data_IF_316171714312
#
_entry.id   IF_316171714312
#
_cell.length_a   1.000
_cell.length_b   1.000
_cell.length_c   1.000
_cell.angle_alpha   90.00
_cell.angle_beta   90.00
_cell.angle_gamma   90.00
#
_symmetry.space_group_name_H-M   'P 1'
#
loop_
_entity.id
_entity.type
_entity.pdbx_description
1 polymer ?
#
# COMPACT_ATOMS: atom_id res chain seq x y z
N UNK A 1 -12.15 -11.50 13.60
CA UNK A 1 -11.71 -10.79 12.23
C UNK A 1 -10.94 -10.45 11.56
N UNK A 2 -10.29 -10.01 10.80
CA UNK A 2 -8.87 -9.71 9.88
C UNK A 2 -9.08 -8.18 10.63
N UNK A 3 -7.96 -7.45 10.78
CA UNK A 3 -8.19 -5.97 10.96
C UNK A 3 -6.72 -5.14 10.24
N UNK A 4 -6.96 -4.15 9.98
CA UNK A 4 -5.95 -3.40 9.10
C UNK A 4 -4.79 -2.76 10.64
N UNK A 5 -3.91 -1.97 9.84
CA UNK A 5 -2.89 -1.59 10.57
C UNK A 5 -3.19 -0.68 11.69
N UNK A 6 -4.30 0.28 11.55
CA UNK A 6 -5.17 0.97 12.07
C UNK A 6 -6.57 0.70 12.44
N UNK A 7 -6.50 -0.78 13.13
CA UNK A 7 -7.51 -1.18 13.54
C UNK A 7 -8.72 -1.39 13.12
N UNK A 8 -8.88 -1.19 11.57
CA UNK A 8 -10.19 -1.50 11.19
C UNK A 8 -10.34 -2.26 10.98
N UNK A 9 -11.49 -3.03 11.30
CA UNK A 9 -11.97 -4.65 10.52
C UNK A 9 -12.47 -4.38 9.38
N UNK A 10 -12.05 -5.52 8.67
CA UNK A 10 -13.00 -5.85 7.25
C UNK A 10 -12.46 -7.25 7.25
N UNK A 11 -13.42 -8.06 5.72
CA UNK A 11 -13.76 -9.00 5.61
C UNK A 11 -13.29 -9.33 3.98
N UNK A 12 -12.35 -10.52 3.97
CA UNK A 12 -11.61 -10.55 2.35
C UNK A 12 -12.49 -11.24 1.60
N UNK A 13 -13.12 -10.14 0.03
CA UNK A 13 -14.41 -10.86 -0.27
C UNK A 13 -14.01 -10.96 -1.66
N UNK A 14 -12.68 -10.62 -2.18
CA UNK A 14 -12.39 -12.04 -3.21
C UNK A 14 -10.57 -11.61 -3.05
N UNK A 15 -10.00 -13.27 -3.26
CA UNK A 15 -8.56 -13.44 -3.31
C UNK A 15 -8.20 -13.84 -4.77
N UNK A 16 -7.09 -13.47 -5.60
CA UNK A 16 -6.84 -13.91 -6.29
C UNK A 16 -5.20 -14.40 -5.91
N UNK A 17 -4.48 -15.21 -5.74
CA UNK A 17 -3.44 -15.97 -5.94
C UNK A 17 -2.76 -16.69 -6.94
N UNK A 18 -1.54 -15.99 -7.89
CA UNK A 18 -0.68 -16.24 -8.89
C UNK A 18 0.55 -16.64 -9.05
N UNK A 19 0.86 -17.12 -9.60
CA UNK A 19 2.56 -17.14 -9.64
C UNK A 19 3.22 -15.80 -10.15
N UNK A 20 2.95 -14.77 -10.25
CA UNK A 20 3.23 -13.06 -10.61
C UNK A 20 2.43 -12.25 -9.65
N UNK A 21 0.90 -12.36 -9.09
CA UNK A 21 0.27 -11.65 -8.79
C UNK A 21 -0.59 -11.85 -7.55
N UNK A 22 -0.79 -11.68 -6.44
CA UNK A 22 -1.52 -11.70 -5.68
C UNK A 22 -2.29 -10.30 -5.17
N UNK A 23 -3.63 -10.34 -5.22
CA UNK A 23 -4.80 -9.89 -5.20
C UNK A 23 -5.49 -10.00 -4.15
N UNK A 24 -5.97 -9.02 -3.23
CA UNK A 24 -6.95 -9.17 -2.18
C UNK A 24 -8.06 -8.11 -2.30
N UNK A 25 -9.27 -8.25 -1.88
CA UNK A 25 -10.12 -7.08 -1.60
C UNK A 25 -10.82 -7.17 -0.31
N UNK A 26 -10.91 -6.03 -0.07
CA UNK A 26 -11.22 -5.92 1.82
C UNK A 26 -12.76 -4.89 1.58
N UNK A 27 -13.56 -5.94 2.07
CA UNK A 27 -15.11 -4.74 2.67
C UNK A 27 -14.60 -4.63 4.36
N UNK A 28 -14.92 -3.65 4.27
CA UNK A 28 -14.49 -2.62 5.85
C UNK A 28 -16.38 -2.17 6.09
N UNK A 29 -17.44 -2.51 5.66
CA UNK A 29 -18.72 -2.53 5.65
C UNK A 29 -19.46 -1.16 4.79
N UNK A 30 -20.46 -1.28 5.07
CA UNK A 30 -21.21 -0.27 4.34
C UNK A 30 -21.06 1.55 4.31
N UNK A 31 -20.62 1.49 5.70
CA UNK A 31 -20.20 3.11 6.65
C UNK A 31 -18.80 3.62 6.27
N UNK A 32 -17.94 2.11 5.28
CA UNK A 32 -16.44 2.18 4.95
C UNK A 32 -16.20 3.82 3.60
N UNK A 33 -15.52 4.58 4.04
CA UNK A 33 -15.33 5.68 3.75
C UNK A 33 -14.48 5.25 1.82
N UNK A 34 -14.09 3.92 2.28
CA UNK A 34 -13.42 3.07 0.77
C UNK A 34 -14.57 1.81 0.86
N UNK A 35 -15.16 1.76 -0.20
CA UNK A 35 -15.92 0.24 -0.71
C UNK A 35 -14.87 -0.27 -1.63
N UNK A 36 -13.57 0.09 -2.35
CA UNK A 36 -12.69 -0.73 -3.43
C UNK A 36 -11.58 -0.46 -2.58
N UNK A 37 -11.59 -0.95 -1.72
CA UNK A 37 -10.29 -1.31 -0.42
C UNK A 37 -9.42 -2.37 -1.08
N UNK A 38 -8.04 -3.10 -0.99
CA UNK A 38 -7.25 -3.76 -1.65
C UNK A 38 -5.96 -3.90 -1.68
N UNK A 39 -5.48 -5.01 -1.61
CA UNK A 39 -4.29 -5.23 -1.20
C UNK A 39 -3.62 -6.21 -2.81
N UNK A 40 -2.52 -5.52 -3.68
CA UNK A 40 -2.11 -6.01 -5.10
C UNK A 40 -0.42 -6.08 -4.18
N UNK A 41 -0.06 -7.52 -4.45
CA UNK A 41 1.20 -7.61 -4.60
C UNK A 41 1.77 -8.47 -5.83
N UNK A 42 3.32 -8.33 -6.33
CA UNK A 42 3.41 -9.09 -7.76
C UNK A 42 4.67 -9.62 -7.12
N UNK A 43 5.33 -10.21 -8.03
CA UNK A 43 6.46 -11.12 -7.36
C UNK A 43 7.71 -10.03 -7.78
N UNK A 44 7.53 -8.91 -8.53
CA UNK A 44 8.70 -8.46 -8.80
C UNK A 44 9.11 -7.23 -7.07
N UNK A 45 8.19 -8.05 -6.52
CA UNK A 45 8.31 -6.83 -4.93
C UNK A 45 7.25 -5.61 -5.37
N UNK A 46 6.92 -5.13 -6.05
CA UNK A 46 5.64 -4.18 -5.83
C UNK A 46 4.58 -4.40 -5.74
N UNK A 47 4.29 -3.35 -4.95
CA UNK A 47 3.06 -3.05 -4.76
C UNK A 47 1.83 -2.58 -4.78
N UNK A 48 0.59 -2.45 -4.60
CA UNK A 48 -0.64 -1.56 -4.19
C UNK A 48 -1.22 -1.81 -3.50
N UNK A 49 -1.82 -0.41 -2.28
CA UNK A 49 -2.30 -0.97 -1.69
C UNK A 49 -3.86 0.28 -1.70
N UNK A 50 -4.94 0.25 -1.70
CA UNK A 50 -6.03 0.99 -1.26
C UNK A 50 -6.52 0.24 -0.28
N UNK A 51 -6.79 1.43 0.69
CA UNK A 51 -7.07 2.19 2.47
C UNK A 51 -8.50 2.08 2.81
N UNK A 52 -8.84 1.62 3.88
CA UNK A 52 -10.59 2.07 4.58
C UNK A 52 -10.31 3.75 4.13
N UNK A 53 -9.59 4.89 4.18
CA UNK A 53 -10.01 6.10 4.21
C UNK A 53 -9.56 6.70 2.90
N UNK A 54 -9.44 5.59 1.89
CA UNK A 54 -9.21 5.93 0.66
C UNK A 54 -7.67 6.10 0.30
N UNK A 55 -6.72 6.15 1.38
CA UNK A 55 -5.50 6.42 0.94
C UNK A 55 -5.05 5.56 0.17
N UNK A 56 -4.17 5.87 -0.50
CA UNK A 56 -3.24 4.68 -1.90
C UNK A 56 -1.64 4.41 -0.84
N UNK A 57 -1.02 3.85 -1.15
CA UNK A 57 0.24 3.38 -0.57
C UNK A 57 0.62 2.23 -1.88
N UNK A 58 2.03 2.63 -2.21
CA UNK A 58 2.34 1.93 -3.50
C UNK A 58 4.10 1.94 -3.36
N UNK A 59 4.37 0.71 -4.25
CA UNK A 59 6.20 0.82 -4.40
C UNK A 59 6.30 0.09 -5.90
N UNK A 60 6.84 0.37 -6.01
CA UNK A 60 7.51 0.05 -7.33
C UNK A 60 8.46 -1.18 -7.46
N UNK A 61 8.74 -1.77 -6.63
CA UNK A 61 9.51 -3.34 -6.20
C UNK A 61 11.30 -2.58 -6.68
N UNK A 62 11.71 -1.25 -6.72
CA UNK A 62 12.89 -0.87 -6.92
C UNK A 62 13.70 -0.20 -5.64
N UNK A 63 12.37 0.70 -4.88
CA UNK A 63 13.03 1.05 -3.69
C UNK A 63 12.37 2.14 -3.67
N UNK A 64 11.67 2.70 -4.46
CA UNK A 64 10.42 4.02 -4.19
C UNK A 64 9.05 3.41 -3.71
N UNK A 65 8.71 4.26 -2.85
CA UNK A 65 7.43 4.27 -2.24
C UNK A 65 6.84 5.24 -2.20
N UNK A 66 5.69 5.13 -2.44
CA UNK A 66 4.39 6.86 -2.98
C UNK A 66 3.43 6.04 -2.05
N UNK A 67 3.08 7.26 -1.06
CA UNK A 67 2.01 7.36 0.38
C UNK A 67 0.69 8.53 -0.61
N UNK A 68 -0.13 7.80 -1.26
CA UNK A 68 -1.53 9.15 -1.64
C UNK A 68 -2.33 9.52 -0.85
N UNK A 69 -2.53 10.27 0.05
CA UNK A 69 -3.82 10.52 1.17
C UNK A 69 -4.69 11.08 0.26
N UNK A 70 -6.29 10.69 0.59
CA UNK A 70 -7.32 11.20 -0.09
C UNK A 70 -7.54 12.49 -0.14
N UNK A 71 -7.47 12.64 -1.59
CA UNK A 71 -7.67 14.61 -2.23
C UNK A 71 -6.51 15.18 -1.87
N UNK A 72 -5.29 14.29 -1.42
CA UNK A 72 -4.43 15.43 -0.83
C UNK A 72 -3.21 15.17 -2.19
N UNK A 73 -1.79 15.75 -2.48
CA UNK A 73 -0.47 15.34 -3.07
C UNK A 73 -0.04 14.23 -2.34
N UNK A 74 0.82 13.28 -3.39
CA UNK A 74 1.48 12.11 -2.89
C UNK A 74 2.73 12.43 -2.52
N UNK A 75 3.29 11.48 -1.13
CA UNK A 75 4.56 12.03 -1.04
C UNK A 75 5.37 10.50 -1.71
N UNK A 76 6.80 10.89 -0.89
CA UNK A 76 7.35 9.66 -2.00
C UNK A 76 8.11 9.75 -1.12
N UNK A 77 8.94 8.42 -0.58
CA UNK A 77 10.39 7.84 0.08
C UNK A 77 10.73 6.79 -0.88
N UNK A 78 12.30 7.08 -0.89
CA UNK A 78 13.51 6.03 -1.59
C UNK A 78 14.34 5.30 -0.77
N UNK A 79 14.32 4.04 -0.72
CA UNK A 79 15.77 3.20 -0.16
C UNK A 79 16.47 3.47 -1.12
N UNK A 80 17.83 4.13 -0.50
CA UNK A 80 19.22 4.19 -1.32
C UNK A 80 20.14 3.71 -0.39
N UNK A 81 21.13 3.20 -0.80
CA UNK A 81 22.22 2.67 -0.09
C UNK A 81 23.00 3.13 0.89
N UNK A 82 23.08 3.49 1.99
CA UNK A 82 23.76 3.56 3.11
C UNK A 82 25.53 3.49 2.99
N UNK A 83 26.20 4.22 3.92
CA UNK A 83 27.63 4.53 3.86
C UNK A 83 28.63 3.19 4.11
N UNK A 84 27.20 2.27 5.02
CA UNK A 84 27.89 0.76 5.06
C UNK A 84 26.75 -0.60 4.17
N UNK A 85 26.25 -0.17 3.22
CA UNK A 85 25.86 -0.90 2.29
C UNK A 85 24.70 -1.37 2.39
N UNK A 86 24.11 -0.92 3.98
CA UNK A 86 22.97 -1.14 3.97
C UNK A 86 21.84 -0.30 3.49
N UNK A 87 20.39 -1.16 3.31
CA UNK A 87 18.99 -0.05 2.61
C UNK A 87 19.02 0.98 3.74
N UNK A 88 18.80 2.36 3.52
CA UNK A 88 18.26 2.89 4.09
C UNK A 88 17.01 4.14 3.57
N UNK A 89 15.88 3.88 4.24
CA UNK A 89 15.00 4.90 3.63
C UNK A 89 15.27 5.96 3.69
N UNK A 90 14.61 7.65 2.93
CA UNK A 90 14.96 8.65 3.37
C UNK A 90 13.40 8.84 4.06
N UNK A 91 12.95 10.09 4.63
CA UNK A 91 11.93 10.55 4.93
C UNK A 91 10.64 11.06 4.03
N UNK A 92 9.69 10.93 4.19
CA UNK A 92 8.47 11.18 3.29
C UNK A 92 8.50 12.38 2.80
N UNK A 93 9.00 12.87 1.45
CA UNK A 93 8.69 13.72 0.69
C UNK A 93 7.65 14.37 -0.07
N UNK A 94 7.42 15.42 -0.09
CA UNK A 94 6.19 15.92 -1.31
C UNK A 94 6.60 15.18 -2.63
N UNK A 95 5.81 14.31 -3.57
CA UNK A 95 6.17 14.46 -4.85
C UNK A 95 6.05 15.27 -5.65
N UNK A 96 6.89 15.96 -6.63
CA UNK A 96 7.13 17.36 -7.22
C UNK A 96 5.96 16.85 -8.73
#
# INVERSE_FOLDING_TARGET
MPVDNRNHPYKTTDAKNDEKEHVCKRDFGPDAPNQDASHKSRSDGSFEYSNYDKSKYTNDGKGTETYTPDGKAPFTRTTLPGPDGSPRRTGWTPSI
#
